data_IF_447236328655
#
_entry.id   IF_447236328655
#
_cell.length_a   1.000
_cell.length_b   1.000
_cell.length_c   1.000
_cell.angle_alpha   90.00
_cell.angle_beta   90.00
_cell.angle_gamma   90.00
#
_symmetry.space_group_name_H-M   'P 1'
#
loop_
_entity.id
_entity.type
_entity.pdbx_description
1 polymer ?
#
# COMPACT_ATOMS: atom_id res chain seq x y z
N UNK A 1 33.98 1.21 17.17
CA UNK A 1 33.18 0.83 15.83
C UNK A 1 33.28 2.36 15.69
N UNK A 2 33.71 2.93 14.41
CA UNK A 2 33.48 3.84 14.69
C UNK A 2 32.05 4.48 13.53
N UNK A 3 31.71 5.10 14.11
CA UNK A 3 30.48 5.83 13.07
C UNK A 3 30.33 6.02 11.74
N UNK A 4 30.79 5.89 10.86
CA UNK A 4 31.61 5.58 10.03
C UNK A 4 31.20 4.47 9.24
N UNK A 5 31.10 3.35 9.51
CA UNK A 5 30.94 2.10 9.26
C UNK A 5 30.02 1.63 9.38
N UNK A 6 29.02 2.18 10.52
CA UNK A 6 27.65 1.96 10.75
C UNK A 6 26.80 3.39 9.88
N UNK A 7 26.99 3.93 8.96
CA UNK A 7 26.67 4.94 7.98
C UNK A 7 26.51 3.70 6.75
N UNK A 8 27.64 3.44 6.42
CA UNK A 8 27.80 2.41 5.04
C UNK A 8 26.96 0.96 5.30
N UNK A 9 27.03 0.54 6.07
CA UNK A 9 25.85 -0.72 6.55
C UNK A 9 24.87 -0.31 6.59
N UNK A 10 23.81 0.82 6.73
CA UNK A 10 22.83 1.49 6.99
C UNK A 10 22.89 1.86 5.00
N UNK A 11 23.72 2.45 4.46
CA UNK A 11 23.37 2.55 3.01
C UNK A 11 23.41 0.78 1.83
N UNK A 12 24.23 0.08 2.77
CA UNK A 12 24.36 -0.65 2.15
C UNK A 12 23.28 -2.03 2.22
N UNK A 13 22.02 -2.27 3.39
CA UNK A 13 20.97 -2.54 3.88
C UNK A 13 19.87 -1.88 2.92
N UNK A 14 20.01 -0.72 2.70
CA UNK A 14 18.87 -0.08 1.79
C UNK A 14 18.51 -0.51 0.58
N UNK A 15 18.73 -1.70 -0.29
CA UNK A 15 18.22 -2.20 -1.73
C UNK A 15 17.00 -2.99 -1.51
N UNK A 16 16.56 -3.71 -0.71
CA UNK A 16 15.76 -5.02 -0.20
C UNK A 16 14.61 -4.30 0.72
N UNK A 17 13.88 -3.51 0.48
CA UNK A 17 12.48 -3.13 1.05
C UNK A 17 11.78 -2.46 0.08
N UNK A 18 10.73 -2.72 -0.48
CA UNK A 18 10.24 -1.83 -1.56
C UNK A 18 8.60 -2.16 -1.89
N UNK A 19 8.05 -1.37 -2.19
CA UNK A 19 6.16 -1.72 -2.61
C UNK A 19 5.82 -0.81 -4.12
N UNK A 20 4.79 -1.83 -3.91
CA UNK A 20 4.15 -1.86 -5.33
C UNK A 20 3.32 -0.15 -5.53
N UNK A 21 2.41 0.09 -6.82
CA UNK A 21 3.56 1.41 -7.52
C UNK A 21 1.74 1.83 -7.87
N UNK A 22 1.43 3.11 -8.32
CA UNK A 22 0.77 3.41 -9.46
C UNK A 22 1.67 3.17 -10.99
N UNK A 23 0.90 2.46 -12.08
CA UNK A 23 1.36 2.06 -12.61
C UNK A 23 0.43 3.07 -13.86
N UNK A 24 1.29 3.56 -15.03
CA UNK A 24 0.95 3.90 -16.18
C UNK A 24 1.61 2.86 -17.22
N UNK A 25 0.07 1.51 -17.55
CA UNK A 25 0.30 1.05 -18.40
C UNK A 25 0.76 1.17 -19.96
N UNK A 26 0.50 2.23 -20.33
CA UNK A 26 1.11 2.93 -21.80
C UNK A 26 2.74 3.27 -21.51
N UNK A 27 3.20 3.24 -20.32
CA UNK A 27 4.55 3.75 -19.87
C UNK A 27 5.45 2.60 -19.67
N UNK A 28 4.99 1.36 -19.50
CA UNK A 28 6.00 0.26 -19.39
C UNK A 28 6.58 -0.22 -20.65
N UNK A 29 7.66 -0.79 -20.39
CA UNK A 29 8.77 -0.82 -21.17
C UNK A 29 8.94 -2.38 -20.89
N UNK A 30 9.67 -3.32 -21.66
CA UNK A 30 10.14 -4.54 -21.47
C UNK A 30 11.62 -4.53 -20.86
N UNK A 31 12.38 -3.43 -21.14
CA UNK A 31 13.60 -3.08 -20.55
C UNK A 31 13.61 -2.72 -19.12
N UNK A 32 12.85 -1.79 -18.59
CA UNK A 32 12.55 -1.66 -17.17
C UNK A 32 11.48 -2.46 -16.48
N UNK A 33 12.73 -3.49 -15.90
CA UNK A 33 11.22 -4.75 -15.16
C UNK A 33 11.17 -3.83 -13.72
N UNK A 34 12.32 -3.02 -13.45
CA UNK A 34 12.10 -2.94 -12.08
C UNK A 34 11.54 -1.08 -11.57
N UNK A 35 10.47 -1.21 -10.64
CA UNK A 35 9.61 -0.12 -10.30
C UNK A 35 10.05 0.56 -8.54
N UNK A 36 10.48 1.47 -8.50
CA UNK A 36 10.93 1.71 -6.87
C UNK A 36 9.57 3.03 -6.88
N UNK A 37 9.17 3.19 -5.64
CA UNK A 37 8.48 4.34 -5.63
C UNK A 37 8.39 4.98 -4.02
N UNK A 38 8.62 6.59 -3.50
CA UNK A 38 8.46 6.84 -2.27
C UNK A 38 6.73 8.05 -2.77
N UNK A 39 6.24 7.41 -1.46
CA UNK A 39 4.90 7.92 -1.33
C UNK A 39 4.91 8.76 0.27
N UNK A 40 4.39 9.35 0.13
CA UNK A 40 3.42 10.28 1.36
C UNK A 40 2.25 10.16 1.10
N UNK A 41 1.45 10.46 2.31
CA UNK A 41 -0.31 10.28 2.32
C UNK A 41 -1.15 10.26 3.31
N UNK A 42 -2.20 9.68 3.43
CA UNK A 42 -3.42 9.44 4.47
C UNK A 42 -4.28 8.29 3.92
N UNK A 43 -3.98 7.15 5.15
CA UNK A 43 -4.85 5.76 4.90
C UNK A 43 -5.00 5.42 6.57
N UNK A 44 -4.15 5.03 7.16
CA UNK A 44 -5.43 4.58 8.37
C UNK A 44 -4.15 5.77 9.77
N UNK A 45 -3.80 7.05 8.86
CA UNK A 45 -3.31 8.44 9.77
C UNK A 45 -2.68 8.69 8.30
N UNK A 46 -1.74 9.81 8.88
CA UNK A 46 -0.62 10.31 7.80
C UNK A 46 0.36 9.60 7.88
N UNK A 47 0.97 9.06 6.98
CA UNK A 47 1.88 7.79 6.46
C UNK A 47 2.71 8.42 5.33
N UNK A 48 4.16 7.74 5.73
CA UNK A 48 4.91 7.64 4.34
C UNK A 48 5.53 6.23 4.04
N UNK A 49 5.90 6.38 2.63
CA UNK A 49 6.56 5.06 2.94
C UNK A 49 6.88 4.98 1.46
N UNK A 50 7.60 3.15 0.98
CA UNK A 50 8.21 3.32 -0.19
C UNK A 50 7.68 2.06 -0.66
N UNK A 51 8.46 1.84 -2.21
CA UNK A 51 7.67 0.66 -2.70
C UNK A 51 8.67 0.40 -3.87
N UNK A 52 8.75 -1.13 -4.28
CA UNK A 52 9.28 -2.15 -5.20
C UNK A 52 8.05 -2.98 -6.06
N UNK A 53 8.13 -2.93 -7.65
CA UNK A 53 7.45 -3.35 -8.20
C UNK A 53 8.14 -4.30 -9.09
N UNK A 54 8.16 -5.57 -9.75
CA UNK A 54 8.99 -6.52 -10.31
C UNK A 54 8.19 -6.55 -11.81
N UNK A 55 8.28 -6.13 -12.88
CA UNK A 55 7.50 -6.53 -13.86
C UNK A 55 7.93 -7.82 -14.24
N UNK A 56 6.62 -8.71 -14.49
CA UNK A 56 7.50 -10.19 -15.01
C UNK A 56 7.77 -9.95 -16.94
N UNK A 57 8.08 -10.77 -17.05
CA UNK A 57 8.35 -10.98 -18.93
C UNK A 57 7.69 -11.92 -19.59
N UNK A 58 6.17 -11.27 -19.16
CA UNK A 58 4.97 -12.10 -19.54
C UNK A 58 4.06 -11.19 -20.82
N UNK A 59 3.77 -11.78 -22.15
CA UNK A 59 3.24 -11.14 -22.90
C UNK A 59 2.16 -10.27 -22.13
N UNK A 60 1.72 -10.38 -21.50
CA UNK A 60 0.73 -9.70 -20.75
C UNK A 60 1.35 -8.74 -19.67
N UNK A 61 1.10 -7.73 -19.43
CA UNK A 61 2.24 -6.94 -18.65
C UNK A 61 1.54 -7.34 -16.72
N UNK A 62 2.72 -8.29 -16.16
CA UNK A 62 2.46 -8.76 -14.94
C UNK A 62 3.30 -7.95 -13.57
N UNK A 63 2.72 -7.74 -12.91
CA UNK A 63 4.03 -6.73 -11.65
C UNK A 63 3.65 -7.53 -10.12
N UNK A 64 4.55 -7.79 -9.71
CA UNK A 64 4.06 -8.50 -8.42
C UNK A 64 5.13 -6.91 -7.28
N UNK A 65 4.34 -6.81 -6.50
CA UNK A 65 4.98 -5.63 -5.55
C UNK A 65 4.93 -6.20 -4.39
N UNK A 66 5.50 -5.45 -3.64
CA UNK A 66 5.64 -5.40 -2.15
C UNK A 66 5.65 -4.05 -1.87
N UNK A 67 5.55 -3.91 -0.28
CA UNK A 67 5.60 -2.90 0.54
C UNK A 67 4.93 -2.46 1.47
N UNK A 68 6.01 -1.43 2.25
CA UNK A 68 6.05 -1.02 3.93
C UNK A 68 5.63 0.80 4.12
N UNK A 69 4.29 0.92 4.78
CA UNK A 69 4.44 2.22 5.37
C UNK A 69 4.33 2.31 6.63
N UNK A 70 4.55 3.71 7.64
CA UNK A 70 4.77 3.62 8.42
C UNK A 70 3.74 5.50 9.07
N UNK A 71 3.14 5.67 9.89
CA UNK A 71 2.74 6.64 9.85
C UNK A 71 3.40 7.56 11.34
N UNK A 72 3.35 8.86 10.69
CA UNK A 72 4.58 9.92 11.21
C UNK A 72 4.02 9.95 12.60
N UNK A 73 4.92 9.43 13.89
CA UNK A 73 4.57 9.21 14.90
C UNK A 73 5.79 9.56 15.93
N UNK A 74 5.24 9.50 17.52
CA UNK A 74 6.42 9.75 18.05
C UNK A 74 7.34 8.75 18.28
N UNK A 75 7.18 7.35 17.64
CA UNK A 75 8.17 6.24 17.93
C UNK A 75 8.28 5.59 16.29
N UNK A 76 9.30 5.36 15.69
CA UNK A 76 9.46 5.14 14.23
C UNK A 76 9.05 3.19 14.47
N UNK A 77 8.37 2.78 13.98
CA UNK A 77 8.25 1.04 13.58
C UNK A 77 7.22 0.80 14.52
N UNK A 78 6.42 1.63 15.84
CA UNK A 78 5.36 1.13 16.28
C UNK A 78 4.12 0.70 15.47
N UNK A 79 3.80 1.44 14.88
CA UNK A 79 2.92 1.66 13.67
C UNK A 79 3.52 0.68 12.50
N UNK A 80 3.22 0.07 11.09
CA UNK A 80 3.66 -0.07 10.28
C UNK A 80 2.50 -0.96 9.66
N UNK A 81 2.30 -0.94 8.42
CA UNK A 81 1.48 -1.86 7.23
C UNK A 81 2.53 -2.31 6.21
N UNK A 82 2.51 -3.87 5.84
CA UNK A 82 3.20 -4.22 5.14
C UNK A 82 2.42 -5.29 3.99
N UNK A 83 2.67 -5.07 3.09
CA UNK A 83 1.61 -5.49 1.54
C UNK A 83 2.33 -6.15 0.32
N UNK A 84 1.80 -6.87 -0.03
CA UNK A 84 2.46 -7.82 -1.08
C UNK A 84 1.00 -8.16 -1.86
N UNK A 85 1.25 -7.63 -3.44
CA UNK A 85 0.12 -7.98 -4.01
C UNK A 85 0.68 -7.98 -5.57
N UNK A 86 -0.19 -8.61 -6.68
CA UNK A 86 -0.12 -8.63 -8.08
C UNK A 86 -0.78 -7.69 -8.55
N UNK A 87 -0.22 -7.18 -9.51
CA UNK A 87 -1.32 -6.11 -10.65
C UNK A 87 -1.35 -6.16 -12.24
N UNK A 88 -2.06 -6.38 -12.61
CA UNK A 88 -2.25 -7.02 -14.07
C UNK A 88 -2.96 -5.85 -14.94
N UNK A 89 -3.03 -6.00 -16.30
CA UNK A 89 -4.03 -5.38 -17.06
C UNK A 89 -4.49 -6.13 -17.67
N UNK A 90 -5.79 -6.66 -17.35
CA UNK A 90 -7.04 -7.44 -17.72
C UNK A 90 -7.83 -7.06 -19.26
N UNK A 91 -7.60 -6.28 -19.57
CA UNK A 91 -8.19 -5.40 -20.83
C UNK A 91 -7.88 -3.93 -20.92
N UNK A 92 -7.62 -3.91 -22.44
CA UNK A 92 -7.43 -2.44 -22.79
C UNK A 92 -7.67 -2.33 -24.55
N UNK A 93 -8.40 -1.37 -24.49
CA UNK A 93 -8.63 -0.98 -26.13
C UNK A 93 -7.98 0.67 -26.25
N UNK A 94 -7.47 0.81 -27.21
CA UNK A 94 -6.87 2.28 -27.54
C UNK A 94 -6.00 2.77 -26.28
N UNK A 95 -6.58 3.76 -26.16
CA UNK A 95 -5.81 4.76 -24.49
C UNK A 95 -6.87 3.91 -23.04
N UNK A 96 -7.77 3.01 -23.35
CA UNK A 96 -8.63 2.73 -22.16
C UNK A 96 -7.71 1.37 -21.49
N UNK A 97 -7.74 1.32 -20.27
CA UNK A 97 -7.43 0.25 -19.24
C UNK A 97 -8.25 -0.61 -18.25
N UNK A 98 -8.60 -1.55 -18.30
CA UNK A 98 -8.91 -2.51 -16.83
C UNK A 98 -7.86 -3.00 -16.02
N UNK A 99 -7.49 -2.73 -14.98
CA UNK A 99 -6.38 -3.36 -13.91
C UNK A 99 -7.13 -3.97 -13.00
N UNK A 100 -6.40 -4.92 -12.25
CA UNK A 100 -7.03 -5.50 -11.33
C UNK A 100 -5.55 -5.96 -10.01
N UNK A 101 -6.06 -5.23 -8.96
CA UNK A 101 -4.61 -6.05 -7.79
C UNK A 101 -5.07 -6.40 -6.80
N UNK A 102 -5.01 -7.73 -6.89
CA UNK A 102 -5.15 -8.55 -4.92
C UNK A 102 -3.69 -8.40 -4.86
N UNK A 103 -4.06 -8.39 -3.55
CA UNK A 103 -3.26 -8.74 -2.46
C UNK A 103 -3.72 -8.86 -0.67
N UNK A 104 -2.12 -9.41 -0.25
CA UNK A 104 -2.15 -9.10 1.18
C UNK A 104 -1.54 -8.27 2.03
N UNK A 105 -1.90 -8.04 3.11
CA UNK A 105 -1.27 -7.05 3.77
C UNK A 105 -0.81 -7.31 5.39
N UNK A 106 -0.25 -7.17 6.29
CA UNK A 106 -0.03 -7.53 7.68
C UNK A 106 0.32 -5.86 8.10
N UNK A 107 -0.95 -5.93 9.59
CA UNK A 107 -0.22 -4.12 10.24
C UNK A 107 -0.28 -4.57 10.90
N UNK A 108 0.87 -3.88 11.95
CA UNK A 108 0.90 -3.64 13.55
C UNK A 108 0.45 -2.31 13.97
N UNK A 109 -0.19 -2.43 14.73
CA UNK A 109 -0.91 -1.33 15.67
C UNK A 109 -0.52 -1.51 17.27
N UNK A 110 0.34 0.18 17.67
CA UNK A 110 0.77 -0.23 19.27
C UNK A 110 -0.59 0.43 19.23
N UNK A 111 -0.81 0.75 20.83
CA UNK A 111 -1.75 1.10 21.58
C UNK A 111 -1.16 1.11 23.01
N UNK A 112 -1.76 2.10 23.86
CA UNK A 112 -0.91 1.74 25.64
C UNK A 112 -1.99 0.65 26.05
N UNK A 113 -2.90 0.27 25.53
CA UNK A 113 -4.01 -0.83 25.95
C UNK A 113 -3.71 -2.46 25.31
N UNK A 114 -3.66 -1.93 23.75
CA UNK A 114 -2.92 -3.19 23.00
C UNK A 114 -2.27 -3.38 22.14
N UNK A 115 -1.66 -4.17 21.96
CA UNK A 115 -0.52 -4.15 20.57
C UNK A 115 -1.43 -5.40 19.58
N UNK A 116 -2.10 -5.00 18.24
CA UNK A 116 -3.05 -5.62 17.47
C UNK A 116 -1.85 -6.03 15.98
N UNK A 117 -1.85 -7.20 15.73
CA UNK A 117 -1.41 -7.77 14.98
C UNK A 117 -2.14 -8.12 13.80
N UNK A 118 -2.49 -7.55 12.80
CA UNK A 118 -3.64 -7.93 11.58
C UNK A 118 -2.97 -8.52 10.60
N UNK A 119 -4.00 -9.34 9.86
CA UNK A 119 -3.47 -9.63 8.85
C UNK A 119 -5.17 -9.40 7.45
N UNK A 120 -4.79 -9.04 6.64
CA UNK A 120 -5.40 -8.54 5.64
C UNK A 120 -5.10 -9.39 4.03
N UNK A 121 -6.60 -9.17 3.52
CA UNK A 121 -6.75 -9.03 1.81
C UNK A 121 -6.80 -8.20 1.41
N UNK A 122 -6.32 -7.56 0.36
CA UNK A 122 -7.02 -6.51 0.04
C UNK A 122 -7.40 -7.06 -1.82
N UNK A 123 -8.40 -6.10 -2.68
CA UNK A 123 -8.40 -6.18 -3.54
C UNK A 123 -9.11 -5.01 -4.50
N UNK A 124 -8.29 -4.44 -5.35
CA UNK A 124 -8.31 -3.31 -5.72
C UNK A 124 -8.63 -3.58 -7.56
N UNK A 125 -9.41 -2.92 -8.06
CA UNK A 125 -9.71 -2.39 -9.32
C UNK A 125 -9.46 -1.17 -10.10
N UNK A 126 -8.87 -0.87 -11.22
CA UNK A 126 -9.26 0.91 -11.75
C UNK A 126 -9.72 0.58 -12.87
N UNK A 127 -10.65 1.73 -13.72
CA UNK A 127 -10.68 1.97 -14.91
C UNK A 127 -10.23 2.86 -15.17
N UNK A 128 -9.61 3.82 -16.35
CA UNK A 128 -8.93 4.68 -16.47
C UNK A 128 -8.24 4.84 -18.15
N UNK A 129 -7.74 5.91 -18.39
CA UNK A 129 -7.33 6.26 -19.72
C UNK A 129 -5.71 6.77 -19.82
N UNK A 130 -4.75 6.03 -20.23
CA UNK A 130 -3.58 6.15 -20.04
C UNK A 130 -2.77 6.44 -21.63
N UNK A 131 -2.26 7.69 -21.48
CA UNK A 131 -1.02 8.27 -23.13
C UNK A 131 0.01 7.43 -22.15
N UNK A 132 1.03 7.44 -22.96
CA UNK A 132 2.50 7.45 -22.48
C UNK A 132 3.42 8.14 -21.51
N UNK A 133 2.79 9.50 -21.39
CA UNK A 133 3.08 10.49 -20.11
C UNK A 133 2.36 10.31 -19.02
N UNK A 134 0.85 10.33 -19.88
CA UNK A 134 0.41 10.58 -18.37
C UNK A 134 -1.10 9.79 -17.90
N UNK A 135 -1.64 9.58 -16.97
CA UNK A 135 -3.12 8.65 -17.23
C UNK A 135 -3.69 9.08 -16.16
N UNK A 136 -5.07 9.08 -16.27
CA UNK A 136 -6.59 9.15 -14.74
C UNK A 136 -6.98 7.84 -14.87
N UNK A 137 -7.56 7.61 -13.75
CA UNK A 137 -8.11 6.35 -13.47
C UNK A 137 -9.11 6.76 -12.81
N UNK A 138 -10.34 6.03 -12.70
CA UNK A 138 -11.02 5.68 -10.95
C UNK A 138 -10.82 4.52 -10.86
N UNK A 139 -11.11 4.34 -9.30
CA UNK A 139 -10.82 2.94 -9.02
C UNK A 139 -10.98 2.42 -7.71
N UNK A 140 -11.55 1.09 -7.25
CA UNK A 140 -12.56 0.95 -6.54
C UNK A 140 -11.56 -0.38 -5.84
N UNK A 141 -12.02 -0.66 -4.38
CA UNK A 141 -11.13 -1.24 -3.61
C UNK A 141 -11.69 -1.69 -2.49
N UNK A 142 -11.42 -3.17 -2.09
CA UNK A 142 -12.07 -3.72 -0.76
C UNK A 142 -10.69 -4.36 0.25
N UNK A 143 -10.88 -3.43 0.92
CA UNK A 143 -9.78 -4.09 2.40
C UNK A 143 -10.19 -4.89 3.63
N UNK A 144 -10.19 -6.27 3.45
CA UNK A 144 -10.91 -6.79 4.63
C UNK A 144 -9.68 -7.69 5.78
N UNK A 145 -10.35 -7.00 6.60
CA UNK A 145 -9.41 -7.71 8.26
C UNK A 145 -9.80 -9.29 7.79
N UNK A 146 -9.27 -10.09 8.06
CA UNK A 146 -8.89 -11.55 8.05
C UNK A 146 -8.80 -12.36 9.29
N UNK A 147 -8.04 -11.76 10.28
CA UNK A 147 -7.54 -12.17 11.33
C UNK A 147 -6.64 -11.35 12.03
N UNK A 148 -7.03 -10.95 13.53
CA UNK A 148 -6.12 -9.84 14.60
C UNK A 148 -6.21 -10.34 15.58
N UNK A 149 -4.45 -10.86 16.03
CA UNK A 149 -3.99 -11.11 16.92
C UNK A 149 -3.87 -10.20 17.93
N UNK A 150 -4.17 -10.20 19.20
CA UNK A 150 -4.13 -9.18 20.23
C UNK A 150 -3.62 -9.62 21.57
N UNK A 151 -2.34 -8.75 21.81
CA UNK A 151 -2.44 -8.66 23.02
C UNK A 151 -1.92 -7.52 24.38
N UNK A 152 -3.06 -8.05 24.82
CA UNK A 152 -3.26 -6.80 25.84
C UNK A 152 -2.75 -6.45 26.99
N UNK A 153 -2.55 -5.23 26.79
CA UNK A 153 -1.08 -4.54 27.70
C UNK A 153 -1.90 -3.76 29.28
N UNK A 154 -2.03 -2.61 29.36
CA UNK A 154 -2.69 -1.99 30.51
C UNK A 154 -4.26 -2.16 30.51
N UNK A 155 -4.49 -2.86 29.64
CA UNK A 155 -6.34 -3.62 29.48
C UNK A 155 -6.75 -4.57 30.94
N UNK A 156 -5.66 -5.42 30.97
CA UNK A 156 -5.35 -6.42 31.83
C UNK A 156 -5.38 -6.07 33.14
N UNK A 157 -4.69 -4.80 33.35
CA UNK A 157 -5.03 -4.18 34.70
C UNK A 157 -6.46 -3.79 35.06
N UNK A 158 -7.28 -3.73 34.15
CA UNK A 158 -8.59 -3.23 34.54
C UNK A 158 -9.80 -4.72 34.30
N UNK A 159 -9.36 -5.38 33.48
CA UNK A 159 -9.86 -6.86 33.15
C UNK A 159 -8.85 -7.83 32.68
N UNK A 160 -9.03 -8.25 34.25
CA UNK A 160 -7.87 -9.85 34.62
C UNK A 160 -8.12 -11.00 33.85
N UNK A 161 -9.48 -11.23 33.38
CA UNK A 161 -9.78 -12.16 32.48
C UNK A 161 -9.66 -12.09 30.76
N UNK A 162 -9.10 -11.03 30.24
CA UNK A 162 -9.47 -11.02 29.28
C UNK A 162 -8.24 -11.62 28.83
N UNK A 163 -8.47 -12.25 27.37
CA UNK A 163 -7.52 -13.36 27.19
C UNK A 163 -6.60 -12.64 25.23
N UNK A 164 -5.40 -12.73 25.54
CA UNK A 164 -4.53 -12.77 24.61
C UNK A 164 -5.28 -13.97 23.02
N UNK A 165 -4.50 -13.31 22.45
CA UNK A 165 -5.01 -14.55 20.97
C UNK A 165 -5.24 -13.97 19.57
N UNK A 166 -5.77 -15.10 18.73
CA UNK A 166 -6.60 -14.73 17.67
C UNK A 166 -7.72 -14.49 17.52
N UNK A 167 -8.50 -13.03 17.02
CA UNK A 167 -9.68 -12.86 16.61
C UNK A 167 -10.02 -12.85 14.94
N UNK A 168 -10.91 -13.57 14.94
CA UNK A 168 -11.46 -13.66 13.85
C UNK A 168 -11.85 -12.52 12.78
N UNK A 169 -12.77 -12.74 11.87
CA UNK A 169 -12.89 -11.75 11.15
C UNK A 169 -13.46 -10.08 11.32
N UNK A 170 -12.49 -9.33 11.85
CA UNK A 170 -13.49 -7.87 11.85
C UNK A 170 -14.05 -6.72 10.77
N UNK A 171 -14.34 -7.35 9.84
CA UNK A 171 -15.14 -6.79 8.46
C UNK A 171 -14.07 -6.81 7.65
N UNK A 172 -14.01 -5.25 6.79
CA UNK A 172 -13.29 -4.73 5.70
C UNK A 172 -14.11 -3.20 5.70
N UNK A 173 -12.99 -2.40 4.72
CA UNK A 173 -13.58 -1.09 4.31
C UNK A 173 -13.86 -1.11 2.65
N UNK A 174 -14.69 -0.69 1.73
CA UNK A 174 -14.87 -0.31 0.54
C UNK A 174 -14.14 1.16 0.72
N UNK A 175 -13.24 1.30 -0.83
CA UNK A 175 -12.30 2.24 -0.99
C UNK A 175 -12.91 2.74 -2.30
N UNK A 176 -12.84 3.96 -2.48
CA UNK A 176 -13.42 4.51 -4.01
C UNK A 176 -12.97 6.07 -4.17
N UNK A 177 -11.91 6.11 -5.29
CA UNK A 177 -11.36 7.54 -5.25
C UNK A 177 -10.80 7.82 -7.21
N UNK A 178 -10.13 8.37 -7.03
CA UNK A 178 -9.55 8.98 -8.40
C UNK A 178 -7.91 8.59 -8.39
N UNK A 179 -6.91 8.30 -9.36
CA UNK A 179 -6.04 8.29 -9.26
C UNK A 179 -5.21 9.13 -10.61
N UNK A 180 -4.27 9.80 -10.93
CA UNK A 180 -3.55 10.74 -11.91
C UNK A 180 -2.15 10.08 -12.09
N UNK A 181 -1.59 10.22 -12.63
CA UNK A 181 0.14 10.09 -12.99
C UNK A 181 0.84 10.94 -14.08
N UNK A 182 2.06 11.60 -13.77
CA UNK A 182 2.86 11.97 -15.36
C UNK A 182 4.14 11.55 -15.13
N UNK A 183 4.50 11.01 -16.31
CA UNK A 183 5.78 10.63 -16.62
C UNK A 183 6.68 11.59 -17.28
N UNK A 184 7.83 11.53 -16.75
CA UNK A 184 9.03 12.53 -17.23
C UNK A 184 9.81 11.12 -17.86
N UNK A 185 10.55 10.17 -18.77
CA UNK A 185 11.00 9.26 -19.06
C UNK A 185 11.05 8.32 -18.19
N UNK A 186 11.88 8.28 -17.44
CA UNK A 186 11.73 6.82 -16.26
C UNK A 186 11.63 7.41 -14.44
N UNK A 187 10.72 8.73 -14.82
CA UNK A 187 10.47 9.14 -13.10
C UNK A 187 9.05 9.69 -13.66
N UNK A 188 7.66 8.76 -12.67
CA UNK A 188 6.49 9.54 -12.25
C UNK A 188 6.38 10.01 -11.04
N UNK A 189 5.29 11.08 -11.31
CA UNK A 189 4.59 11.34 -10.17
C UNK A 189 3.00 10.97 -9.91
N UNK A 190 2.37 10.94 -9.45
CA UNK A 190 1.21 10.02 -9.48
C UNK A 190 0.51 10.83 -7.93
N UNK A 191 -0.60 11.01 -8.25
CA UNK A 191 -1.89 11.37 -7.47
C UNK A 191 -3.14 10.67 -6.86
N UNK A 192 -3.30 10.38 -5.66
CA UNK A 192 -4.19 9.50 -5.68
C UNK A 192 -5.13 10.06 -4.25
N UNK A 193 -6.56 10.25 -4.77
CA UNK A 193 -7.16 10.58 -3.68
C UNK A 193 -8.86 10.01 -3.66
N UNK A 194 -9.43 9.87 -2.56
CA UNK A 194 -10.63 8.57 -2.58
C UNK A 194 -11.34 8.93 -1.22
N UNK A 195 -12.86 8.38 -0.98
CA UNK A 195 -13.17 8.26 0.43
C UNK A 195 -12.81 6.70 0.83
N UNK A 196 -13.28 6.51 1.98
CA UNK A 196 -13.08 5.45 2.52
C UNK A 196 -14.52 4.86 3.37
N UNK A 197 -15.45 3.72 3.15
CA UNK A 197 -16.36 3.90 3.61
C UNK A 197 -16.40 2.30 4.29
N UNK A 198 -16.42 2.01 5.48
CA UNK A 198 -17.07 0.53 6.11
C UNK A 198 -17.85 0.04 5.70
N UNK A 199 -17.46 -1.69 5.85
CA UNK A 199 -18.53 -2.62 5.06
C UNK A 199 -20.03 -2.62 5.21
N UNK A 200 -20.63 -1.89 6.42
CA UNK A 200 -21.84 -1.63 6.20
C UNK A 200 -22.35 -0.29 5.38
N UNK A 201 -21.63 0.60 5.01
CA UNK A 201 -21.77 1.67 4.72
C UNK A 201 -22.43 3.45 5.10
N UNK A 202 -22.79 2.26 6.65
CA UNK A 202 -23.43 3.23 7.76
C UNK A 202 -22.78 3.84 8.61
N UNK A 203 -21.28 3.29 9.01
CA UNK A 203 -20.18 3.87 9.56
C UNK A 203 -18.63 4.11 8.95
N UNK A 204 -18.48 5.52 9.15
CA UNK A 204 -17.50 5.39 8.58
C UNK A 204 -15.87 5.19 9.68
N UNK A 205 -14.85 5.18 8.60
CA UNK A 205 -14.15 4.58 9.73
C UNK A 205 -13.39 6.32 9.99
N UNK A 206 -12.52 5.83 11.27
CA UNK A 206 -11.94 7.01 11.74
C UNK A 206 -11.22 8.12 10.79
N UNK A 207 -10.30 7.58 10.02
CA UNK A 207 -10.05 8.33 8.23
C UNK A 207 -10.72 8.36 7.19
N UNK A 208 -11.77 8.64 6.69
CA UNK A 208 -12.85 8.39 6.13
C UNK A 208 -12.13 8.82 4.70
N UNK A 209 -11.05 9.41 4.89
CA UNK A 209 -10.31 9.53 2.99
C UNK A 209 -9.09 9.03 3.21
N UNK A 210 -8.31 8.85 1.59
CA UNK A 210 -7.23 8.66 1.70
C UNK A 210 -6.73 9.27 0.41
N UNK A 211 -5.44 9.68 0.99
CA UNK A 211 -4.70 10.60 -0.33
C UNK A 211 -3.19 9.84 -0.67
N UNK A 212 -2.68 9.73 -1.35
CA UNK A 212 -1.27 9.78 -1.58
C UNK A 212 -0.55 10.06 -3.13
N UNK A 213 0.43 10.53 -2.62
CA UNK A 213 1.49 11.48 -3.54
C UNK A 213 2.72 10.77 -3.65
N UNK A 214 2.85 9.94 -4.49
CA UNK A 214 4.05 9.47 -5.07
C UNK A 214 5.06 9.38 -5.90
N UNK A 215 6.21 9.41 -5.70
CA UNK A 215 7.16 9.51 -6.54
C UNK A 215 7.83 8.43 -7.31
N UNK A 216 7.77 7.83 -8.07
CA UNK A 216 8.01 6.54 -8.72
C UNK A 216 9.12 6.58 -9.90
N UNK A 217 10.05 5.68 -9.72
CA UNK A 217 11.08 5.70 -10.68
C UNK A 217 10.88 4.08 -11.53
N UNK A 218 11.45 3.97 -13.10
CA UNK A 218 11.79 2.86 -13.72
C UNK A 218 13.28 2.70 -13.36
N UNK A 219 13.79 1.40 -14.02
CA UNK A 219 15.12 1.28 -14.15
C UNK A 219 14.96 -0.35 -14.82
#
# INVERSE_FOLDING_TARGET
MKKSTLIWLCLFIAPFIVKAQEINWRNLEASNQHLLSLQIGMDYGTVYGFSYGYQLPFKHPVIIGTGLSTPFGAHFMDDYKVNLNVQTEVWHSGGFSIAVKPGGSMRRYHSAVAHLYNIGLEFNTSIGYYKPKWGVAMEAGYDWSRATYIEHTTLKDYYPDIQDGWYGSTGGNFKFGIKGNYWMKSVGIALKVGKVYGQDFENNPTVPYYTELSVVKKF
#
